data_IF_819192164189
#
_entry.id   IF_819192164189
#
_cell.length_a   1.000
_cell.length_b   1.000
_cell.length_c   1.000
_cell.angle_alpha   90.00
_cell.angle_beta   90.00
_cell.angle_gamma   90.00
#
_symmetry.space_group_name_H-M   'P 1'
#
loop_
_entity.id
_entity.type
_entity.pdbx_description
1 polymer ?
#
# COMPACT_ATOMS: atom_id res chain seq x y z
N UNK A 1 36.83 -29.13 -18.08
CA UNK A 1 35.86 -29.13 -16.78
C UNK A 1 35.98 -27.56 -15.96
N UNK A 2 35.01 -27.38 -16.94
CA UNK A 2 35.07 -25.18 -16.77
C UNK A 2 34.46 -25.17 -14.97
N UNK A 3 35.09 -24.06 -14.25
CA UNK A 3 34.88 -23.43 -13.29
C UNK A 3 33.59 -22.60 -13.18
N UNK A 4 32.29 -23.41 -12.62
CA UNK A 4 31.34 -23.21 -12.01
C UNK A 4 31.45 -22.09 -11.18
N UNK A 5 32.42 -22.45 -10.43
CA UNK A 5 32.44 -21.37 -9.17
C UNK A 5 33.74 -19.77 -9.28
N UNK A 6 34.20 -19.97 -10.40
CA UNK A 6 34.79 -19.01 -11.06
C UNK A 6 33.70 -18.14 -11.80
N UNK A 7 33.19 -18.58 -12.29
CA UNK A 7 31.55 -17.66 -12.97
C UNK A 7 30.92 -17.11 -11.82
N UNK A 8 30.49 -17.78 -10.77
CA UNK A 8 29.53 -17.58 -9.71
C UNK A 8 30.33 -16.70 -8.65
N UNK A 9 31.53 -16.66 -8.70
CA UNK A 9 32.50 -15.54 -7.58
C UNK A 9 33.17 -14.40 -8.64
N UNK A 10 32.65 -14.69 -10.08
CA UNK A 10 32.74 -13.07 -10.70
C UNK A 10 31.77 -12.23 -11.09
N UNK A 11 30.44 -12.85 -11.23
CA UNK A 11 29.05 -12.37 -11.32
C UNK A 11 28.63 -11.77 -9.93
N UNK A 12 29.15 -12.45 -8.38
CA UNK A 12 28.76 -11.70 -7.54
C UNK A 12 30.15 -10.63 -6.81
N UNK A 13 30.96 -10.44 -7.52
CA UNK A 13 32.23 -9.37 -7.58
C UNK A 13 31.98 -8.37 -8.56
N UNK A 14 31.13 -8.59 -9.38
CA UNK A 14 30.56 -7.45 -10.43
C UNK A 14 29.46 -6.96 -9.98
N UNK A 15 28.91 -7.20 -8.92
CA UNK A 15 27.33 -7.18 -8.56
C UNK A 15 28.24 -5.69 -7.11
N UNK A 16 29.03 -6.11 -6.51
CA UNK A 16 29.34 -5.51 -5.32
C UNK A 16 30.18 -4.36 -6.17
N UNK A 17 30.39 -4.01 -7.53
CA UNK A 17 31.66 -3.00 -7.74
C UNK A 17 30.06 -1.54 -8.31
N UNK A 18 28.97 -1.92 -8.44
CA UNK A 18 28.41 -1.27 -8.85
C UNK A 18 27.59 -0.48 -7.35
N UNK A 19 28.41 1.00 -6.75
CA UNK A 19 27.86 0.88 -5.44
C UNK A 19 26.30 1.77 -5.55
N UNK A 20 25.60 2.02 -6.98
CA UNK A 20 24.31 2.35 -7.30
C UNK A 20 23.33 1.74 -7.52
N UNK A 21 23.10 1.09 -7.03
CA UNK A 21 21.61 -0.58 -7.05
C UNK A 21 21.94 -0.78 -5.75
N UNK A 22 21.62 0.06 -4.83
CA UNK A 22 20.95 -0.55 -3.68
C UNK A 22 19.53 -1.89 -4.23
N UNK A 23 19.73 -3.07 -4.08
CA UNK A 23 18.37 -3.95 -3.97
C UNK A 23 18.13 -3.69 -2.58
N UNK A 24 16.95 -2.98 -3.27
CA UNK A 24 15.81 -2.43 -2.22
C UNK A 24 14.88 -3.88 -2.91
N UNK A 25 14.19 -4.12 -2.14
CA UNK A 25 13.23 -5.65 -2.54
C UNK A 25 11.92 -4.55 -3.07
N UNK A 26 11.85 -2.77 -3.72
CA UNK A 26 10.55 -2.57 -3.80
C UNK A 26 11.22 -1.35 -4.87
N UNK A 27 10.61 -2.23 -5.88
CA UNK A 27 11.38 -1.63 -7.65
C UNK A 27 10.38 -0.88 -8.11
N UNK A 28 10.26 0.30 -7.78
CA UNK A 28 9.74 1.38 -8.21
C UNK A 28 9.79 1.14 -10.02
N UNK A 29 8.98 0.18 -10.54
CA UNK A 29 9.00 0.64 -11.98
C UNK A 29 8.08 1.36 -12.17
N UNK A 30 8.45 2.66 -13.06
CA UNK A 30 7.44 3.41 -13.65
C UNK A 30 8.00 3.53 -15.25
N UNK A 31 7.10 2.99 -16.34
CA UNK A 31 7.14 3.28 -17.63
C UNK A 31 8.58 3.26 -18.34
N UNK A 32 8.16 1.54 -18.99
CA UNK A 32 8.44 2.06 -20.51
C UNK A 32 9.01 0.45 -21.26
N UNK A 33 7.77 -0.65 -21.16
CA UNK A 33 7.46 -1.63 -21.80
C UNK A 33 6.02 -2.15 -21.38
N UNK A 34 5.24 -1.76 -22.46
CA UNK A 34 3.70 -1.38 -21.98
C UNK A 34 2.98 -3.28 -22.02
N UNK A 35 3.82 -3.67 -21.38
CA UNK A 35 3.85 -5.40 -21.00
C UNK A 35 3.94 -5.96 -19.61
N UNK A 36 3.42 -5.64 -18.54
CA UNK A 36 3.65 -6.73 -17.52
C UNK A 36 4.60 -7.55 -17.11
N UNK A 37 5.81 -7.53 -16.32
CA UNK A 37 6.42 -8.72 -15.96
C UNK A 37 5.58 -10.03 -15.18
N UNK A 38 6.11 -11.64 -15.15
CA UNK A 38 5.47 -12.56 -15.29
C UNK A 38 5.55 -12.20 -13.56
N UNK A 39 4.23 -12.00 -13.04
CA UNK A 39 4.11 -11.76 -11.12
C UNK A 39 2.74 -11.50 -11.13
N UNK A 40 2.57 -11.78 -9.58
CA UNK A 40 1.17 -11.66 -9.25
C UNK A 40 0.78 -10.18 -9.27
N UNK A 41 -0.46 -9.88 -9.50
CA UNK A 41 -0.99 -8.56 -8.47
C UNK A 41 -2.44 -8.24 -9.24
N UNK A 42 -2.69 -6.62 -9.71
CA UNK A 42 -3.75 -6.39 -10.55
C UNK A 42 -3.91 -5.48 -12.26
N UNK A 43 -4.49 -6.00 -12.73
CA UNK A 43 -4.71 -5.38 -13.86
C UNK A 43 -6.22 -4.46 -13.59
N UNK A 44 -5.95 -2.69 -14.26
CA UNK A 44 -7.02 -2.36 -13.71
C UNK A 44 -6.86 -0.88 -14.69
N UNK A 45 -8.41 -0.47 -14.76
CA UNK A 45 -8.78 0.92 -15.25
C UNK A 45 -9.23 1.60 -14.61
N UNK A 46 -8.70 3.24 -14.73
CA UNK A 46 -10.02 3.90 -13.90
C UNK A 46 -10.94 4.52 -14.81
N UNK A 47 -12.08 4.20 -14.79
CA UNK A 47 -13.26 5.12 -15.39
C UNK A 47 -13.75 5.95 -14.94
N UNK A 48 -13.46 7.47 -15.59
CA UNK A 48 -13.43 9.02 -14.96
C UNK A 48 -14.88 9.40 -15.18
N UNK A 49 -15.63 9.97 -14.29
CA UNK A 49 -16.72 10.96 -14.92
C UNK A 49 -16.15 11.96 -14.66
N UNK A 50 -17.44 13.16 -14.72
CA UNK A 50 -17.09 14.61 -13.93
C UNK A 50 -16.61 15.12 -12.94
N UNK A 51 -16.81 14.40 -12.24
CA UNK A 51 -16.57 14.55 -10.81
C UNK A 51 -16.04 13.14 -10.17
N UNK A 52 -16.35 12.16 -10.31
CA UNK A 52 -15.66 11.59 -9.38
C UNK A 52 -15.53 9.99 -10.61
N UNK A 53 -14.60 8.94 -10.33
CA UNK A 53 -14.18 8.09 -10.79
C UNK A 53 -14.58 6.70 -10.12
N UNK A 54 -13.96 5.58 -10.93
CA UNK A 54 -14.22 4.30 -10.68
C UNK A 54 -12.76 3.01 -10.69
N UNK A 55 -12.71 2.37 -10.42
CA UNK A 55 -11.30 1.51 -10.36
C UNK A 55 -12.00 0.37 -10.66
N UNK A 56 -11.68 -0.12 -11.59
CA UNK A 56 -12.18 -1.77 -12.48
C UNK A 56 -11.03 -2.44 -12.21
N UNK A 57 -10.93 -3.47 -11.44
CA UNK A 57 -9.90 -4.51 -11.38
C UNK A 57 -10.16 -5.75 -11.68
N UNK A 58 -9.23 -6.30 -12.13
CA UNK A 58 -9.28 -7.84 -12.18
C UNK A 58 -7.54 -8.21 -11.46
N UNK A 59 -7.88 -9.49 -10.64
CA UNK A 59 -6.60 -9.73 -9.91
C UNK A 59 -5.89 -10.68 -10.61
N UNK A 60 -4.84 -11.05 -10.47
CA UNK A 60 -4.27 -11.97 -11.34
C UNK A 60 -3.13 -12.93 -11.05
N UNK A 61 -2.95 -13.53 -11.41
CA UNK A 61 -1.53 -14.51 -10.75
C UNK A 61 -0.54 -14.49 -11.27
N UNK A 62 -0.60 -14.17 -12.86
CA UNK A 62 0.31 -13.31 -14.02
C UNK A 62 -0.02 -13.09 -14.49
N UNK A 63 0.07 -11.56 -14.26
CA UNK A 63 0.13 -10.12 -14.92
C UNK A 63 0.35 -10.41 -16.34
N UNK A 64 1.14 -11.34 -16.49
CA UNK A 64 2.07 -10.79 -18.27
C UNK A 64 0.86 -11.64 -19.36
N UNK A 65 0.61 -13.15 -18.98
CA UNK A 65 -0.08 -14.04 -19.54
C UNK A 65 -1.69 -13.52 -19.25
N UNK A 66 -1.94 -12.71 -18.15
CA UNK A 66 -3.82 -12.39 -18.20
C UNK A 66 -3.93 -11.07 -18.90
N UNK A 67 -2.95 -10.08 -18.77
CA UNK A 67 -2.76 -8.74 -20.19
C UNK A 67 -2.93 -9.30 -21.29
N UNK A 68 -2.27 -10.27 -21.67
CA UNK A 68 -2.08 -10.68 -23.12
C UNK A 68 -3.21 -11.17 -23.61
N UNK A 69 -4.02 -12.37 -22.48
CA UNK A 69 -5.38 -12.66 -22.64
C UNK A 69 -6.48 -11.27 -22.95
N UNK A 70 -6.61 -10.44 -22.34
CA UNK A 70 -7.51 -8.92 -21.83
C UNK A 70 -6.95 -8.41 -23.39
N UNK A 71 -5.92 -8.18 -23.79
CA UNK A 71 -5.87 -7.60 -24.91
C UNK A 71 -6.55 -8.62 -26.28
N UNK A 72 -6.35 -9.26 -26.49
CA UNK A 72 -7.10 -10.97 -27.44
C UNK A 72 -8.41 -10.92 -27.46
N UNK A 73 -9.17 -11.37 -26.25
CA UNK A 73 -10.28 -11.52 -25.62
C UNK A 73 -10.60 -10.57 -24.32
N UNK A 74 -10.82 -9.21 -24.36
CA UNK A 74 -11.39 -8.27 -23.37
C UNK A 74 -12.99 -8.74 -22.84
N UNK A 75 -14.14 -8.96 -24.02
CA UNK A 75 -15.69 -9.65 -23.66
C UNK A 75 -14.97 -10.96 -22.07
N UNK A 76 -14.10 -11.62 -22.24
CA UNK A 76 -13.80 -12.35 -21.22
C UNK A 76 -13.49 -12.09 -19.99
N UNK A 77 -13.11 -10.65 -19.65
CA UNK A 77 -13.06 -10.07 -18.67
C UNK A 77 -13.59 -8.69 -18.31
N UNK A 78 -15.47 -9.18 -18.05
CA UNK A 78 -16.47 -8.24 -17.43
C UNK A 78 -15.89 -7.29 -16.36
N UNK A 79 -15.37 -7.38 -15.88
CA UNK A 79 -14.84 -6.86 -14.27
C UNK A 79 -13.92 -5.75 -14.96
N UNK A 80 -13.26 -5.47 -16.01
CA UNK A 80 -12.73 -4.39 -16.50
C UNK A 80 -13.68 -3.30 -17.11
N UNK A 81 -14.93 -3.91 -17.56
CA UNK A 81 -15.89 -2.86 -18.04
C UNK A 81 -15.50 -2.16 -19.44
N UNK A 82 -14.52 -3.12 -20.25
CA UNK A 82 -14.39 -2.28 -21.60
C UNK A 82 -15.53 -1.45 -22.49
N UNK A 83 -15.41 -0.42 -23.15
CA UNK A 83 -16.46 -0.24 -24.15
C UNK A 83 -15.99 -0.05 -25.43
N UNK A 84 -16.58 -0.43 -26.41
CA UNK A 84 -16.08 -0.59 -27.74
C UNK A 84 -15.38 0.50 -28.42
N UNK A 85 -15.53 1.58 -27.72
CA UNK A 85 -14.29 2.75 -28.24
C UNK A 85 -13.61 2.72 -27.37
N UNK A 86 -12.87 1.78 -25.99
CA UNK A 86 -11.87 2.05 -25.45
C UNK A 86 -10.38 1.47 -26.02
N UNK A 87 -9.49 2.21 -26.28
CA UNK A 87 -8.29 1.88 -26.43
C UNK A 87 -7.32 0.85 -25.51
N UNK A 88 -7.40 -0.53 -25.49
CA UNK A 88 -7.22 -1.40 -24.26
C UNK A 88 -5.83 -1.08 -23.67
N UNK A 89 -4.76 -0.91 -24.83
CA UNK A 89 -3.56 -0.71 -24.35
C UNK A 89 -3.11 0.77 -23.66
N UNK A 90 -3.94 1.73 -24.16
CA UNK A 90 -3.88 2.93 -23.31
C UNK A 90 -4.74 3.14 -21.70
N UNK A 91 -5.97 2.54 -21.52
CA UNK A 91 -6.75 2.33 -20.88
C UNK A 91 -6.38 1.00 -19.38
N UNK A 92 -5.57 0.15 -19.82
CA UNK A 92 -5.72 -0.92 -19.60
C UNK A 92 -4.15 -1.09 -18.69
N UNK A 93 -3.97 -0.89 -17.35
CA UNK A 93 -2.70 -0.71 -16.45
C UNK A 93 -2.38 -1.99 -15.81
N UNK A 94 -1.21 -2.22 -15.09
CA UNK A 94 -0.92 -3.28 -14.04
C UNK A 94 -0.30 -2.60 -12.77
N UNK A 95 -0.88 -3.10 -11.70
CA UNK A 95 -0.06 -3.06 -10.17
C UNK A 95 0.73 -4.16 -9.93
N UNK A 96 2.46 -4.63 -9.85
CA UNK A 96 2.13 -5.80 -9.06
C UNK A 96 2.37 -5.70 -7.54
N UNK A 97 1.90 -7.04 -6.67
CA UNK A 97 1.83 -7.47 -5.61
C UNK A 97 2.60 -8.26 -5.19
N UNK A 98 3.31 -8.31 -4.00
CA UNK A 98 3.71 -9.51 -3.35
C UNK A 98 3.37 -10.75 -3.02
N UNK A 99 1.84 -10.54 -3.23
CA UNK A 99 0.79 -11.75 -3.09
C UNK A 99 -0.03 -11.60 -3.39
N UNK A 100 -0.93 -12.83 -4.00
CA UNK A 100 -1.58 -12.86 -4.59
C UNK A 100 -3.05 -12.34 -3.80
N UNK A 101 -3.25 -12.47 -2.17
CA UNK A 101 -3.73 -11.89 -1.06
C UNK A 101 -3.91 -10.87 -1.12
N UNK A 102 -3.01 -9.73 -1.38
CA UNK A 102 -2.98 -8.67 -1.14
C UNK A 102 -3.60 -7.97 -2.55
N UNK A 103 -3.69 -8.42 -4.10
CA UNK A 103 -4.30 -7.78 -5.00
C UNK A 103 -5.56 -8.03 -4.61
N UNK A 104 -6.42 -9.51 -4.02
CA UNK A 104 -7.19 -9.48 -3.30
C UNK A 104 -8.32 -8.29 -2.96
N UNK A 105 -7.30 -8.07 -1.92
CA UNK A 105 -7.20 -7.26 -0.85
C UNK A 105 -7.65 -5.69 -1.25
N UNK A 106 -6.87 -5.61 -2.59
CA UNK A 106 -6.70 -4.23 -3.20
C UNK A 106 -8.05 -3.99 -3.61
N UNK A 107 -8.43 -5.18 -4.40
CA UNK A 107 -9.83 -5.47 -4.90
C UNK A 107 -10.85 -5.13 -4.27
N UNK A 108 -11.08 -5.91 -2.95
CA UNK A 108 -11.87 -5.83 -2.24
C UNK A 108 -12.13 -4.80 -1.69
N UNK A 109 -11.08 -3.68 -1.33
CA UNK A 109 -11.20 -2.05 -0.63
C UNK A 109 -11.40 -1.39 -1.65
N UNK A 110 -11.33 -1.92 -2.80
CA UNK A 110 -11.36 -0.55 -3.68
C UNK A 110 -11.92 -0.27 -5.08
N UNK A 111 -12.03 -1.57 -5.68
CA UNK A 111 -12.47 -1.92 -7.24
C UNK A 111 -14.28 -1.66 -6.90
N UNK A 112 -14.76 -1.32 -7.75
CA UNK A 112 -16.42 -0.96 -8.33
C UNK A 112 -16.87 -0.08 -7.22
N UNK A 113 -16.22 0.88 -6.16
CA UNK A 113 -16.98 2.11 -5.58
C UNK A 113 -16.17 3.32 -6.61
N UNK A 114 -17.21 4.16 -6.45
CA UNK A 114 -17.07 5.48 -6.63
C UNK A 114 -16.45 6.65 -5.89
N UNK A 115 -15.55 7.04 -6.05
CA UNK A 115 -14.83 8.15 -5.40
C UNK A 115 -14.87 9.22 -6.14
N UNK A 116 -14.81 10.19 -5.23
CA UNK A 116 -14.76 11.78 -5.84
C UNK A 116 -13.28 12.26 -6.46
N UNK A 117 -13.44 12.81 -7.49
CA UNK A 117 -11.77 13.18 -8.01
C UNK A 117 -11.11 14.65 -6.61
N UNK A 118 -12.60 15.32 -6.43
CA UNK A 118 -11.99 16.17 -5.46
C UNK A 118 -13.14 16.11 -3.97
N UNK A 119 -12.55 15.14 -3.43
CA UNK A 119 -13.13 14.93 -1.94
C UNK A 119 -13.56 16.36 -0.83
N UNK A 120 -12.33 16.72 -0.68
CA UNK A 120 -12.21 18.32 0.01
C UNK A 120 -12.97 19.22 -0.40
N UNK A 121 -13.63 19.46 -1.67
CA UNK A 121 -14.69 20.39 -2.09
C UNK A 121 -15.82 19.69 -2.17
N UNK A 122 -16.69 18.57 -1.28
CA UNK A 122 -17.47 17.93 -1.18
C UNK A 122 -18.04 17.79 0.67
N UNK A 123 -16.86 17.79 1.24
CA UNK A 123 -17.06 17.32 2.96
C UNK A 123 -18.39 18.29 3.47
N UNK A 124 -19.27 16.73 4.03
CA UNK A 124 -19.97 17.65 4.89
C UNK A 124 -20.56 16.89 6.04
N UNK A 125 -20.65 17.29 7.26
CA UNK A 125 -20.42 16.23 8.41
C UNK A 125 -21.69 15.09 8.16
N UNK A 126 -22.22 15.32 7.37
CA UNK A 126 -23.36 13.72 7.27
C UNK A 126 -22.74 12.42 5.98
N UNK A 127 -21.87 13.24 4.91
CA UNK A 127 -21.01 12.55 4.29
C UNK A 127 -19.35 13.00 4.32
N UNK A 128 -18.62 11.94 5.44
CA UNK A 128 -17.33 12.67 6.14
C UNK A 128 -16.27 11.91 4.87
N UNK A 129 -16.73 11.34 3.28
CA UNK A 129 -15.90 10.48 2.26
C UNK A 129 -15.57 9.46 3.19
N UNK A 130 -14.71 8.91 2.16
CA UNK A 130 -13.82 7.60 2.32
C UNK A 130 -12.40 7.63 2.75
N UNK A 131 -11.83 8.37 2.61
CA UNK A 131 -10.06 9.29 2.76
C UNK A 131 -10.20 9.13 4.01
N UNK A 132 -9.26 8.98 4.55
CA UNK A 132 -8.14 8.39 5.87
C UNK A 132 -7.39 9.97 5.36
N UNK A 133 -7.28 10.61 6.76
CA UNK A 133 -6.52 11.95 7.16
C UNK A 133 -5.27 12.06 7.75
N UNK A 134 -4.11 12.21 7.42
CA UNK A 134 -2.43 11.47 8.61
C UNK A 134 -2.34 13.31 9.02
N UNK A 135 -2.52 13.42 9.85
CA UNK A 135 -1.58 14.73 10.44
C UNK A 135 -0.20 14.32 11.26
N UNK A 136 0.71 14.46 11.06
CA UNK A 136 2.25 14.33 11.61
C UNK A 136 2.75 15.96 12.15
N UNK A 137 2.84 15.26 13.39
CA UNK A 137 3.63 16.65 14.00
C UNK A 137 4.88 15.52 14.74
N UNK A 138 5.45 16.52 15.00
CA UNK A 138 7.04 16.56 16.18
C UNK A 138 6.59 15.19 17.18
N UNK A 139 6.82 13.49 16.73
CA UNK A 139 6.53 12.54 17.24
C UNK A 139 5.78 12.07 17.70
N UNK A 140 4.53 12.37 16.63
CA UNK A 140 3.16 12.40 16.64
C UNK A 140 2.61 12.02 15.84
N UNK A 141 1.70 10.70 15.06
CA UNK A 141 0.74 10.32 14.31
C UNK A 141 -0.57 10.52 14.65
N UNK A 142 -1.65 11.44 13.64
CA UNK A 142 -3.39 11.10 14.04
C UNK A 142 -3.76 10.93 12.59
N UNK A 143 -4.59 9.46 12.68
CA UNK A 143 -4.77 9.09 11.15
C UNK A 143 -6.29 9.78 11.92
N UNK A 144 -7.00 10.60 11.36
CA UNK A 144 -8.47 10.96 10.95
C UNK A 144 -9.56 10.07 9.99
N UNK A 145 -10.08 9.02 10.82
CA UNK A 145 -10.90 8.37 9.60
C UNK A 145 -12.25 8.77 9.16
N UNK A 146 -12.81 10.21 10.39
CA UNK A 146 -13.73 11.31 9.76
C UNK A 146 -13.01 12.71 10.01
N UNK A 147 -13.21 13.63 9.10
CA UNK A 147 -12.67 14.87 9.47
C UNK A 147 -14.09 15.74 10.02
N UNK A 148 -13.42 15.97 11.90
CA UNK A 148 -13.94 16.82 12.28
C UNK A 148 -13.93 18.93 11.64
N UNK A 149 -14.37 19.68 11.59
CA UNK A 149 -14.35 21.12 11.44
C UNK A 149 -13.11 22.03 12.09
N UNK A 150 -12.98 21.15 12.86
CA UNK A 150 -11.25 21.53 14.05
C UNK A 150 -10.02 21.16 13.39
N UNK A 151 -9.70 20.69 12.61
CA UNK A 151 -8.85 20.20 11.37
C UNK A 151 -8.57 21.57 10.26
N UNK A 152 -7.37 21.93 10.31
CA UNK A 152 -7.14 22.69 9.30
C UNK A 152 -6.49 21.70 8.27
N UNK A 153 -7.22 21.45 6.81
CA UNK A 153 -7.07 20.42 5.88
C UNK A 153 -5.70 20.55 5.11
N UNK A 154 -5.22 21.87 5.35
CA UNK A 154 -4.00 22.18 4.87
C UNK A 154 -2.60 21.25 5.80
N UNK A 155 -2.98 21.29 6.59
CA UNK A 155 -2.17 21.02 8.03
C UNK A 155 -2.09 19.12 7.87
N UNK A 156 -2.97 18.48 6.87
CA UNK A 156 -3.60 17.09 6.75
C UNK A 156 -2.81 16.51 5.17
N UNK A 157 -2.47 15.03 5.29
CA UNK A 157 -2.26 14.27 4.29
C UNK A 157 -2.99 13.48 3.97
N UNK A 158 -3.99 13.57 2.73
CA UNK A 158 -4.70 12.38 2.09
C UNK A 158 -3.88 11.21 2.02
N UNK A 159 -4.45 10.29 3.16
CA UNK A 159 -3.93 8.91 2.89
C UNK A 159 -4.90 8.38 1.36
N UNK A 160 -6.45 8.67 1.13
CA UNK A 160 -7.34 8.09 0.11
C UNK A 160 -8.03 6.55 1.22
N UNK A 161 -9.06 5.91 0.69
CA UNK A 161 -9.86 5.07 1.28
C UNK A 161 -8.72 3.68 1.70
N UNK A 162 -7.92 3.94 2.70
CA UNK A 162 -7.28 2.17 2.63
C UNK A 162 -7.48 1.46 3.60
N UNK A 163 -9.31 1.30 3.64
CA UNK A 163 -9.91 0.21 4.10
C UNK A 163 -10.96 0.94 4.73
N UNK A 164 -12.06 -0.35 5.59
CA UNK A 164 -13.04 -0.10 6.01
C UNK A 164 -12.95 1.01 7.38
N UNK A 165 -12.82 2.44 7.71
CA UNK A 165 -12.45 3.00 9.13
C UNK A 165 -13.43 2.33 10.26
N UNK A 166 -13.94 1.61 10.56
CA UNK A 166 -14.53 0.79 11.63
C UNK A 166 -13.72 -0.56 12.04
N UNK A 167 -13.33 -1.26 10.97
CA UNK A 167 -12.76 -2.28 10.98
C UNK A 167 -10.75 -2.03 10.95
N UNK A 168 -10.59 -0.83 10.70
CA UNK A 168 -9.17 -0.34 10.95
C UNK A 168 -9.01 0.20 12.09
N UNK A 169 -10.32 1.10 12.69
CA UNK A 169 -9.68 1.09 13.83
C UNK A 169 -9.74 0.49 14.99
N UNK A 170 -10.72 -0.83 15.02
CA UNK A 170 -10.57 -2.11 15.55
C UNK A 170 -8.94 -2.46 15.68
N UNK A 171 -8.80 -2.93 14.51
CA UNK A 171 -7.39 -3.29 14.15
C UNK A 171 -6.36 -2.38 14.72
N UNK A 172 -6.17 -1.02 14.58
CA UNK A 172 -5.10 -0.17 15.66
C UNK A 172 -5.42 -0.99 16.39
N UNK A 173 -6.95 -0.84 17.55
CA UNK A 173 -6.90 -0.53 18.74
C UNK A 173 -6.46 -1.97 19.61
N UNK A 174 -5.71 -3.33 18.57
CA UNK A 174 -5.69 -4.43 19.08
C UNK A 174 -3.78 -4.06 19.11
N UNK A 175 -3.21 -3.04 18.32
CA UNK A 175 -1.63 -3.17 17.86
C UNK A 175 -0.76 -2.15 19.01
N UNK A 176 -1.55 -1.90 20.20
CA UNK A 176 -0.70 -1.46 21.26
C UNK A 176 0.23 -1.87 21.37
N UNK A 177 0.46 -3.12 21.98
CA UNK A 177 1.37 -3.94 22.64
C UNK A 177 2.91 -4.05 21.36
N UNK A 178 1.69 -4.14 19.92
CA UNK A 178 2.61 -4.44 18.65
C UNK A 178 3.64 -2.96 18.57
N UNK A 179 3.39 -2.01 18.63
CA UNK A 179 4.47 -0.95 18.62
C UNK A 179 5.11 -0.61 19.80
N UNK A 180 4.45 -0.61 20.69
CA UNK A 180 5.04 -0.30 22.21
C UNK A 180 6.70 -1.53 21.91
N UNK A 181 6.51 -2.52 21.49
CA UNK A 181 7.81 -3.93 20.81
C UNK A 181 8.84 -2.70 19.59
N UNK A 182 7.78 -1.65 18.99
CA UNK A 182 8.78 -1.24 18.05
C UNK A 182 9.50 -0.02 18.10
N UNK A 183 8.63 0.62 19.10
CA UNK A 183 10.18 2.33 19.65
C UNK A 183 9.26 2.77 20.83
N UNK A 184 9.69 3.66 21.32
CA UNK A 184 9.65 4.09 22.62
C UNK A 184 7.92 4.73 22.06
N UNK A 185 6.58 4.51 22.76
CA UNK A 185 5.38 4.70 22.98
C UNK A 185 4.82 5.69 24.36
N UNK A 186 4.67 6.96 23.93
CA UNK A 186 4.14 7.57 25.10
C UNK A 186 2.86 7.46 25.10
N UNK A 187 2.03 7.57 24.14
CA UNK A 187 0.70 7.98 24.17
C UNK A 187 0.40 7.19 22.91
N UNK A 188 -0.98 6.00 23.37
CA UNK A 188 -1.74 5.56 22.39
C UNK A 188 -3.25 5.89 22.49
N UNK A 189 -4.05 5.77 21.48
CA UNK A 189 -5.42 6.10 21.16
C UNK A 189 -5.87 5.71 20.11
N UNK A 190 -6.91 4.40 19.83
CA UNK A 190 -7.67 4.58 18.78
C UNK A 190 -9.34 4.45 19.14
N UNK A 191 -10.20 5.01 18.46
CA UNK A 191 -11.47 5.16 18.95
C UNK A 191 -12.33 6.51 18.92
N UNK A 192 -13.38 6.68 18.73
CA UNK A 192 -14.34 8.00 18.27
C UNK A 192 -13.86 8.59 16.77
N UNK A 193 -13.26 7.63 15.82
CA UNK A 193 -13.57 8.37 14.54
C UNK A 193 -11.56 8.22 13.98
N UNK A 194 -10.73 8.05 14.96
CA UNK A 194 -9.26 8.58 14.97
C UNK A 194 -8.18 7.54 15.49
N UNK A 195 -7.36 7.38 14.80
CA UNK A 195 -6.20 6.51 15.76
C UNK A 195 -5.09 7.82 15.91
N UNK A 196 -4.79 8.06 17.09
CA UNK A 196 -3.31 8.28 17.48
C UNK A 196 -2.41 8.14 18.23
N UNK A 197 -0.97 8.25 17.69
CA UNK A 197 0.34 7.73 18.98
C UNK A 197 1.35 8.67 18.40
N UNK A 198 1.83 8.53 19.81
CA UNK A 198 2.80 9.49 20.41
C UNK A 198 4.14 8.82 20.82
N UNK A 199 5.28 8.94 20.35
CA UNK A 199 7.01 8.44 20.74
C UNK A 199 7.24 9.72 21.67
N UNK A 200 8.61 8.79 22.49
CA UNK A 200 9.10 9.82 23.23
C UNK A 200 10.48 10.41 22.50
N UNK A 201 10.55 9.32 21.15
CA UNK A 201 11.67 9.20 20.58
C UNK A 201 11.47 9.61 18.61
N UNK A 202 11.14 11.51 18.68
CA UNK A 202 10.83 11.54 17.29
C UNK A 202 11.77 11.66 16.43
N UNK A 203 12.88 11.20 16.25
CA UNK A 203 13.97 10.37 15.75
C UNK A 203 13.74 9.22 15.53
N UNK A 204 13.19 8.16 16.28
CA UNK A 204 13.52 6.64 16.18
C UNK A 204 13.38 6.29 14.68
N UNK A 205 13.64 5.23 14.30
CA UNK A 205 14.06 5.33 12.78
C UNK A 205 12.55 4.34 12.71
N UNK A 206 12.31 3.38 13.09
CA UNK A 206 11.35 2.93 12.83
C UNK A 206 10.07 3.49 13.20
N UNK A 207 9.66 4.15 13.97
CA UNK A 207 8.59 5.66 13.82
C UNK A 207 8.43 6.34 12.36
N UNK A 208 9.50 6.44 12.51
CA UNK A 208 9.62 7.03 11.22
C UNK A 208 9.40 6.38 9.65
N UNK A 209 9.75 5.29 9.64
CA UNK A 209 9.62 4.04 8.62
C UNK A 209 7.99 3.93 8.97
N UNK A 210 7.27 3.81 10.48
CA UNK A 210 5.81 4.00 10.21
C UNK A 210 5.09 4.64 9.66
N UNK A 211 5.76 6.01 10.14
CA UNK A 211 5.56 7.20 9.14
C UNK A 211 5.04 7.65 7.51
N UNK A 212 6.37 6.64 7.00
CA UNK A 212 6.40 6.98 5.86
C UNK A 212 5.81 5.69 4.97
N UNK A 213 5.39 4.44 5.54
CA UNK A 213 4.34 3.41 5.23
C UNK A 213 3.20 4.16 5.44
N UNK A 214 2.46 5.09 6.20
CA UNK A 214 1.27 5.60 5.92
C UNK A 214 1.27 6.71 4.69
N UNK A 215 2.19 7.26 4.69
CA UNK A 215 2.36 8.78 3.81
C UNK A 215 2.88 8.43 2.67
N UNK A 216 3.31 7.23 2.38
CA UNK A 216 4.00 6.77 1.14
C UNK A 216 3.58 5.62 0.04
N UNK A 217 3.37 4.28 1.50
CA UNK A 217 3.00 3.17 1.26
C UNK A 217 4.28 2.30 0.91
N UNK A 218 5.71 2.81 1.12
CA UNK A 218 6.51 2.30 1.09
C UNK A 218 7.46 2.66 2.91
N UNK A 219 8.83 1.72 2.78
CA UNK A 219 9.39 1.64 4.00
C UNK A 219 10.68 0.82 3.76
N UNK A 220 12.00 1.26 4.12
CA UNK A 220 13.08 0.35 3.76
C UNK A 220 13.26 -1.07 4.20
N UNK A 221 14.40 -1.76 3.56
CA UNK A 221 14.20 -3.24 3.57
C UNK A 221 14.80 -3.59 4.99
N UNK A 222 15.28 -2.64 5.63
CA UNK A 222 16.14 -2.86 6.99
C UNK A 222 14.52 -3.14 8.35
N UNK A 223 13.23 -1.93 7.69
CA UNK A 223 12.18 -2.00 8.42
C UNK A 223 11.49 -3.76 8.48
N UNK A 224 11.57 -3.92 7.18
CA UNK A 224 10.92 -5.97 7.37
C UNK A 224 11.28 -6.81 7.84
N UNK A 225 13.28 -6.31 8.02
CA UNK A 225 14.29 -7.44 7.85
C UNK A 225 14.16 -7.59 9.17
N UNK A 226 13.59 -6.18 10.24
CA UNK A 226 13.42 -6.00 11.59
C UNK A 226 12.24 -6.70 11.94
N UNK A 227 11.09 -6.53 11.24
CA UNK A 227 9.97 -7.20 11.33
C UNK A 227 10.05 -8.61 11.22
N UNK A 228 10.84 -8.82 10.84
CA UNK A 228 11.22 -10.77 10.21
C UNK A 228 11.60 -11.23 11.54
N UNK A 229 13.04 -10.07 11.80
CA UNK A 229 13.72 -10.81 13.43
C UNK A 229 12.98 -11.05 14.49
N UNK A 230 12.63 -9.64 14.59
CA UNK A 230 11.70 -9.96 15.97
C UNK A 230 10.33 -11.09 15.86
N UNK A 231 9.49 -11.37 15.02
CA UNK A 231 9.17 -12.64 14.56
C UNK A 231 9.71 -14.00 14.67
N UNK A 232 11.21 -13.62 14.67
CA UNK A 232 12.10 -15.04 14.27
C UNK A 232 12.52 -15.26 16.21
N UNK A 233 12.68 -14.30 16.33
CA UNK A 233 13.03 -13.86 17.89
C UNK A 233 11.84 -14.15 18.99
N UNK A 234 10.52 -14.09 18.52
CA UNK A 234 9.54 -14.67 19.45
C UNK A 234 8.66 -16.16 18.94
N UNK A 235 9.63 -16.75 18.34
CA UNK A 235 8.64 -17.75 17.20
C UNK A 235 8.21 -18.80 18.55
N UNK A 236 8.41 -19.02 19.86
CA UNK A 236 8.38 -20.31 20.83
C UNK A 236 7.29 -19.24 21.58
N UNK A 237 6.82 -17.85 21.25
CA UNK A 237 6.07 -17.31 22.00
C UNK A 237 4.33 -17.40 21.74
N UNK A 238 3.22 -17.33 22.55
CA UNK A 238 1.94 -17.53 22.70
C UNK A 238 1.33 -16.46 21.82
N UNK A 239 1.85 -15.43 21.51
CA UNK A 239 1.26 -14.43 21.01
C UNK A 239 1.83 -14.52 19.30
N UNK A 240 2.85 -15.20 19.02
CA UNK A 240 3.17 -15.41 17.48
C UNK A 240 2.37 -14.74 16.45
N UNK A 241 1.37 -15.87 16.27
CA UNK A 241 0.06 -15.16 15.42
C UNK A 241 -0.18 -14.42 15.61
N UNK A 242 -0.36 -13.18 16.47
CA UNK A 242 -1.03 -11.87 16.58
C UNK A 242 0.31 -10.83 15.78
N UNK A 243 1.42 -11.62 16.43
CA UNK A 243 2.31 -10.85 15.63
C UNK A 243 2.50 -10.87 14.33
N UNK A 244 2.63 -12.02 13.60
CA UNK A 244 2.41 -12.60 12.17
C UNK A 244 1.42 -11.51 11.54
N UNK A 245 -0.06 -11.59 11.90
CA UNK A 245 -1.02 -11.12 11.86
C UNK A 245 -0.83 -9.40 11.89
N UNK A 246 0.08 -8.70 12.65
CA UNK A 246 0.08 -7.23 12.88
C UNK A 246 1.11 -6.89 11.73
N UNK A 247 2.36 -7.46 11.13
CA UNK A 247 3.03 -7.49 10.51
C UNK A 247 2.60 -7.47 9.06
N UNK A 248 1.54 -8.31 8.62
CA UNK A 248 0.96 -8.92 7.44
C UNK A 248 -0.31 -7.38 7.58
N UNK A 249 -0.55 -6.86 8.32
CA UNK A 249 -1.48 -5.90 8.52
C UNK A 249 -0.99 -4.40 7.94
N UNK A 250 0.48 -4.13 8.40
CA UNK A 250 1.26 -3.08 8.09
C UNK A 250 1.68 -3.39 6.45
N UNK A 251 1.95 -4.87 5.94
CA UNK A 251 2.20 -5.09 4.89
C UNK A 251 1.02 -4.46 3.68
N UNK A 252 -0.05 -5.40 3.57
CA UNK A 252 -1.93 -4.60 3.77
C UNK A 252 -1.66 -3.58 3.15
N UNK A 253 -1.35 -2.67 4.14
CA UNK A 253 -1.65 -1.22 4.57
C UNK A 253 -0.70 -0.69 3.27
N UNK A 254 0.56 -0.97 3.46
CA UNK A 254 1.33 -0.37 2.43
C UNK A 254 1.36 -0.44 1.14
N UNK A 255 0.75 -1.54 0.50
CA UNK A 255 0.64 -1.78 -0.64
C UNK A 255 -0.74 -1.46 -0.76
N UNK A 256 -1.87 -1.39 -0.28
CA UNK A 256 -2.83 -0.66 -0.61
C UNK A 256 -2.83 1.03 -0.91
N UNK A 257 -2.40 1.62 -0.16
CA UNK A 257 -1.71 3.21 -0.30
C UNK A 257 -0.64 3.05 -1.12
N UNK A 258 0.51 2.32 -1.95
CA UNK A 258 0.86 2.22 -2.87
C UNK A 258 0.28 2.52 -4.30
N UNK A 259 -0.87 1.25 -4.34
CA UNK A 259 -1.76 1.14 -5.29
C UNK A 259 -2.25 2.80 -5.39
N UNK A 260 -3.22 3.08 -4.25
CA UNK A 260 -4.00 4.23 -4.32
C UNK A 260 -3.09 5.66 -4.47
N UNK A 261 -1.69 5.06 -4.36
CA UNK A 261 -0.59 6.71 -4.78
C UNK A 261 -0.52 6.64 -6.54
N UNK A 262 -0.59 5.71 -6.78
CA UNK A 262 -0.83 5.33 -8.31
C UNK A 262 -1.77 5.75 -8.95
N UNK A 263 -3.22 5.28 -8.74
CA UNK A 263 -4.60 5.68 -9.00
C UNK A 263 -4.41 7.32 -9.35
N UNK A 264 -3.82 7.83 -7.93
CA UNK A 264 -4.14 9.22 -7.52
C UNK A 264 -3.31 9.80 -8.78
N UNK A 265 -2.02 9.35 -8.86
CA UNK A 265 -1.42 9.84 -9.78
C UNK A 265 -1.43 10.04 -11.56
N UNK A 266 -2.70 9.53 -12.00
CA UNK A 266 -3.44 9.37 -13.15
C UNK A 266 -4.54 10.29 -12.90
N UNK A 267 -5.21 10.65 -11.86
CA UNK A 267 -6.50 11.67 -11.53
C UNK A 267 -6.49 12.63 -12.59
#
# INVERSE_FOLDING_TARGET
MFDDISFLVQETLKESQNPNRGRGFFSFQSKNNNIPEESCGVLYRIQKNAATFVIRIHVCDDLKETYQNIIKHPDLFPSLRFEAEDILEEELKFFICDSLEFAESIKSKLANKRFPINEEDVFNISDPGDSWWLKQDNGQLNIYFKLSHTQEMQDLIKLGPLGDPEHSLEQFGKLYGYFKMLFPLQDYSSGFGQFSLTTEEKDHPLFKQFSRLLSRGDVSADFWEYLRDIEKENSDKPYIKSLRSANYFLMELASTRRFWLEVQSQL
#
